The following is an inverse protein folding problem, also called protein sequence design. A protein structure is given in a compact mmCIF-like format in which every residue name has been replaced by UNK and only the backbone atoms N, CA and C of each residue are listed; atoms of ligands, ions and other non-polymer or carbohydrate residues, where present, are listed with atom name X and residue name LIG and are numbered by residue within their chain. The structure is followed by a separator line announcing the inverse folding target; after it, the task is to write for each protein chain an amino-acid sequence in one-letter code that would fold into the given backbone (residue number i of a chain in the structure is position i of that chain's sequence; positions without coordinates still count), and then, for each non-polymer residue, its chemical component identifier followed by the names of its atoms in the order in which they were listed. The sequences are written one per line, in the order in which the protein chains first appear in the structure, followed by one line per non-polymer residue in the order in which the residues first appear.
data_IF_498891866892
#
_entry.id   IF_498891866892
#
_cell.length_a   1.000
_cell.length_b   1.000
_cell.length_c   1.000
_cell.angle_alpha   90.00
_cell.angle_beta   90.00
_cell.angle_gamma   90.00
#
_symmetry.space_group_name_H-M   'P 1'
#
loop_
_entity.id
_entity.type
_entity.pdbx_description
1 polymer ?
#
# COMPACT_ATOMS: atom_id res chain seq x y z
N UNK A 1 15.60 -13.92 -21.84
CA UNK A 1 14.61 -14.57 -21.89
C UNK A 1 13.49 -13.72 -20.84
N UNK A 2 13.45 -12.22 -20.93
CA UNK A 2 12.34 -11.68 -20.08
C UNK A 2 10.34 -12.26 -20.83
N UNK A 3 10.33 -12.28 -21.44
CA UNK A 3 9.01 -13.04 -22.50
C UNK A 3 8.73 -14.41 -21.60
N UNK A 4 9.91 -15.52 -21.48
CA UNK A 4 9.87 -16.95 -21.21
C UNK A 4 9.27 -16.74 -19.88
N UNK A 5 9.56 -15.40 -19.03
CA UNK A 5 9.46 -15.93 -17.75
C UNK A 5 8.32 -15.18 -17.37
N UNK A 6 7.14 -14.25 -18.25
CA UNK A 6 6.24 -13.63 -18.08
C UNK A 6 5.19 -15.13 -18.76
N UNK A 7 5.74 -15.66 -19.67
CA UNK A 7 4.86 -16.92 -20.05
C UNK A 7 4.72 -18.05 -18.59
N UNK A 8 5.84 -17.60 -17.73
CA UNK A 8 5.86 -18.87 -16.99
C UNK A 8 4.76 -18.36 -15.83
N UNK A 9 4.62 -17.20 -15.50
CA UNK A 9 4.03 -16.43 -14.58
C UNK A 9 2.97 -17.24 -14.20
N UNK A 10 3.02 -17.55 -12.76
CA UNK A 10 1.77 -18.76 -11.96
C UNK A 10 0.74 -17.57 -11.96
N UNK A 11 -0.43 -18.03 -11.73
CA UNK A 11 -2.03 -17.12 -11.26
C UNK A 11 -1.66 -16.65 -9.92
N UNK A 12 -0.81 -17.51 -8.98
CA UNK A 12 -0.58 -17.14 -7.25
C UNK A 12 0.64 -15.96 -7.40
N UNK A 13 1.18 -16.15 -8.30
CA UNK A 13 2.60 -15.18 -8.83
C UNK A 13 2.31 -13.78 -8.73
N UNK A 14 1.07 -14.16 -9.85
CA UNK A 14 0.31 -12.99 -10.86
C UNK A 14 0.03 -12.01 -9.75
N UNK A 15 -0.57 -12.80 -8.52
CA UNK A 15 -1.70 -12.27 -7.73
C UNK A 15 -1.04 -11.21 -7.04
N UNK A 16 0.65 -12.22 -6.31
CA UNK A 16 1.10 -11.57 -5.51
C UNK A 16 1.73 -10.42 -5.75
N UNK A 17 2.16 -10.46 -7.50
CA UNK A 17 3.10 -9.04 -8.26
C UNK A 17 1.59 -7.92 -7.78
N UNK A 18 0.42 -8.33 -8.00
CA UNK A 18 -0.65 -6.83 -8.41
C UNK A 18 -0.92 -6.83 -6.98
N UNK A 19 -0.47 -7.77 -5.86
CA UNK A 19 -0.76 -7.18 -4.68
C UNK A 19 0.26 -6.19 -4.17
N UNK A 20 1.42 -6.16 -4.55
CA UNK A 20 2.61 -5.98 -4.75
C UNK A 20 2.49 -4.31 -5.13
N UNK A 21 1.88 -4.27 -6.16
CA UNK A 21 1.84 -3.14 -7.60
C UNK A 21 0.99 -2.34 -6.94
N UNK A 22 -0.11 -2.67 -6.31
CA UNK A 22 -1.09 -1.92 -5.21
C UNK A 22 -0.73 -1.28 -3.98
N UNK A 23 0.15 -1.58 -2.99
CA UNK A 23 1.25 -1.46 -1.76
C UNK A 23 1.97 -0.36 -2.82
N UNK A 24 2.84 -0.71 -4.00
CA UNK A 24 3.76 0.56 -4.18
C UNK A 24 2.70 1.61 -4.43
N UNK A 25 1.74 1.58 -5.14
CA UNK A 25 1.10 2.86 -5.80
C UNK A 25 0.14 3.02 -4.11
N UNK A 26 0.11 3.04 -3.24
CA UNK A 26 -0.24 3.71 -1.91
C UNK A 26 0.76 3.92 -1.82
N UNK A 27 1.80 3.34 -1.16
CA UNK A 27 2.88 4.38 -0.79
C UNK A 27 3.47 4.86 -1.48
N UNK A 28 3.82 5.35 -2.54
CA UNK A 28 4.15 6.66 -3.61
C UNK A 28 3.24 7.50 -3.35
N UNK A 29 2.06 7.24 -3.37
CA UNK A 29 1.27 8.89 -3.54
C UNK A 29 0.51 9.13 -2.24
N UNK A 30 0.81 8.14 -1.26
CA UNK A 30 0.53 8.60 0.18
C UNK A 30 -1.22 8.92 0.18
N UNK A 31 -2.03 8.73 -0.74
CA UNK A 31 -3.36 9.48 -0.73
C UNK A 31 -4.15 8.48 -0.86
N UNK A 32 -5.56 8.59 -0.74
CA UNK A 32 -6.78 7.61 -0.84
C UNK A 32 -6.42 7.39 -2.50
N UNK A 33 -6.32 6.17 -3.40
CA UNK A 33 -6.44 6.00 -4.52
C UNK A 33 -8.02 5.40 -4.64
N UNK A 34 -8.77 5.48 -5.89
CA UNK A 34 -9.66 5.00 -6.53
C UNK A 34 -9.83 3.77 -7.07
N UNK A 35 -10.87 2.66 -6.98
CA UNK A 35 -10.74 1.01 -7.60
C UNK A 35 -10.13 1.61 -9.18
N UNK A 36 -11.00 3.04 -9.49
CA UNK A 36 -10.48 2.93 -11.21
C UNK A 36 -9.11 3.37 -11.11
N UNK A 37 -8.23 4.25 -10.38
CA UNK A 37 -7.19 4.24 -11.00
C UNK A 37 -6.04 2.85 -10.22
N UNK A 38 -6.26 1.92 -9.36
CA UNK A 38 -5.67 1.27 -9.54
C UNK A 38 -5.43 0.16 -10.55
N UNK A 39 -7.01 -0.01 -11.01
CA UNK A 39 -7.38 -0.89 -12.21
C UNK A 39 -6.61 -0.20 -13.09
N UNK A 40 -6.60 1.20 -13.32
CA UNK A 40 -5.51 1.28 -14.55
C UNK A 40 -4.00 0.79 -14.62
N UNK A 41 -3.65 1.03 -13.53
CA UNK A 41 -2.24 0.55 -12.27
C UNK A 41 -2.17 -0.89 -12.65
N UNK A 42 -3.04 -1.48 -12.10
CA UNK A 42 -2.86 -3.01 -12.86
C UNK A 42 -3.25 -3.77 -13.87
N UNK A 43 -3.82 -2.98 -15.32
CA UNK A 43 -4.11 -3.27 -16.23
C UNK A 43 -5.57 -4.10 -16.03
N UNK A 44 -6.51 -3.83 -15.22
CA UNK A 44 -7.08 -4.79 -14.60
C UNK A 44 -8.50 -3.80 -15.04
N UNK A 45 -10.09 -4.63 -15.33
CA UNK A 45 -11.00 -3.68 -15.33
C UNK A 45 -12.49 -4.33 -14.52
N UNK A 46 -12.04 -5.63 -13.66
CA UNK A 46 -13.12 -5.80 -12.60
C UNK A 46 -12.90 -5.03 -11.64
N UNK A 47 -13.80 -4.76 -11.03
CA UNK A 47 -13.68 -3.85 -9.80
C UNK A 47 -13.66 -5.40 -8.74
N UNK A 48 -14.48 -6.08 -8.41
CA UNK A 48 -14.60 -7.38 -7.76
C UNK A 48 -12.96 -7.77 -7.46
N UNK A 49 -12.39 -8.07 -8.82
CA UNK A 49 -10.91 -8.23 -8.83
C UNK A 49 -9.94 -7.25 -7.84
N UNK A 50 -10.11 -6.30 -8.28
CA UNK A 50 -9.50 -5.36 -8.00
C UNK A 50 -9.56 -5.27 -6.10
N UNK A 51 -10.76 -5.44 -5.73
CA UNK A 51 -11.21 -4.98 -4.57
C UNK A 51 -10.54 -6.51 -3.82
N UNK A 52 -10.41 -7.54 -4.26
CA UNK A 52 -10.26 -8.64 -3.51
C UNK A 52 -8.66 -8.93 -3.32
N UNK A 53 -7.80 -7.97 -4.51
CA UNK A 53 -6.41 -8.17 -4.17
C UNK A 53 -5.76 -6.86 -2.79
N UNK A 54 -6.66 -5.75 -3.27
CA UNK A 54 -6.75 -5.14 -2.22
C UNK A 54 -6.75 -5.01 -0.60
N UNK A 55 -7.87 -6.25 -0.48
CA UNK A 55 -8.24 -6.91 0.67
C UNK A 55 -7.13 -7.67 1.35
N UNK A 56 -6.37 -8.07 0.16
CA UNK A 56 -5.43 -9.07 0.49
C UNK A 56 -4.53 -8.59 1.10
N UNK A 57 -3.83 -7.46 0.58
CA UNK A 57 -3.04 -6.09 1.08
C UNK A 57 -3.28 -5.73 2.22
N UNK A 58 -4.85 -5.37 2.51
CA UNK A 58 -5.46 -4.66 3.85
C UNK A 58 -5.03 -5.74 5.12
N UNK A 59 -5.19 -6.88 4.92
CA UNK A 59 -4.72 -8.02 5.80
C UNK A 59 -3.71 -8.37 6.01
N UNK A 60 -2.90 -8.17 5.33
CA UNK A 60 -1.23 -8.71 5.23
C UNK A 60 -0.92 -7.55 6.23
N UNK A 61 -0.91 -6.07 5.98
CA UNK A 61 -0.94 -5.04 7.12
C UNK A 61 -1.20 -5.15 8.39
N UNK A 62 -3.12 -6.14 8.00
CA UNK A 62 -3.22 -5.88 9.83
C UNK A 62 -2.26 -7.60 10.54
N UNK A 63 -1.73 -7.99 10.07
CA UNK A 63 -0.95 -9.10 10.64
C UNK A 63 0.06 -8.58 10.74
N UNK A 64 0.46 -7.55 10.05
CA UNK A 64 1.86 -7.31 10.79
C UNK A 64 2.16 -6.30 11.55
N UNK A 65 3.27 -6.78 12.59
CA UNK A 65 3.45 -5.65 13.55
C UNK A 65 4.20 -4.24 13.48
N UNK A 66 3.82 -3.82 12.56
CA UNK A 66 4.17 -2.34 11.87
C UNK A 66 3.36 -1.10 12.03
N UNK A 67 4.22 -0.07 11.78
CA UNK A 67 3.34 1.29 12.01
C UNK A 67 2.89 1.54 10.89
N UNK A 68 2.60 1.11 9.55
CA UNK A 68 1.79 1.38 8.84
C UNK A 68 0.34 0.28 8.78
N UNK A 69 -0.73 0.72 8.25
CA UNK A 69 -2.19 0.08 8.01
C UNK A 69 -2.92 0.47 6.33
N UNK A 70 -3.26 -0.52 6.24
CA UNK A 70 -4.06 -0.43 4.59
C UNK A 70 -5.50 -0.31 5.09
N UNK A 71 -6.38 0.91 5.01
CA UNK A 71 -7.53 1.14 5.20
C UNK A 71 -8.78 1.08 3.46
N UNK A 72 -9.88 0.61 3.46
CA UNK A 72 -10.47 0.47 2.42
C UNK A 72 -11.53 1.94 3.80
N UNK A 73 -11.66 3.45 2.60
CA UNK A 73 -12.28 3.67 2.86
C UNK A 73 -14.23 4.12 2.79
N UNK A 74 -14.58 4.60 3.55
CA UNK A 74 -16.12 4.67 3.77
C UNK A 74 -16.61 5.23 2.11
N UNK A 75 -16.17 5.87 1.17
CA UNK A 75 -16.20 6.02 -0.62
C UNK A 75 -15.85 4.82 -0.94
N UNK A 76 -15.07 3.87 -0.53
CA UNK A 76 -14.55 2.70 -1.66
C UNK A 76 -12.83 3.14 -2.00
N UNK A 77 -12.20 3.92 -1.65
CA UNK A 77 -11.02 3.96 -1.70
C UNK A 77 -10.12 3.60 -0.59
N UNK A 78 -8.66 3.61 -1.19
CA UNK A 78 -7.86 2.62 -0.09
C UNK A 78 -6.62 3.81 -0.22
N UNK A 79 -6.08 3.54 1.44
CA UNK A 79 -5.23 4.49 1.18
C UNK A 79 -4.22 3.30 2.45
N UNK A 80 -3.06 4.09 2.52
CA UNK A 80 -2.32 3.35 3.33
C UNK A 80 -1.46 4.73 4.12
N UNK A 81 -1.14 4.05 5.49
CA UNK A 81 -1.17 5.22 6.45
C UNK A 81 -0.50 4.51 7.79
N UNK A 82 -0.12 5.53 8.53
CA UNK A 82 0.34 5.29 9.63
C UNK A 82 -0.62 4.84 10.68
N UNK A 83 -0.33 3.67 11.25
CA UNK A 83 -1.51 3.61 12.71
C UNK A 83 -1.59 4.42 14.07
N UNK A 84 -2.73 4.69 14.29
CA UNK A 84 -2.87 5.57 15.06
C UNK A 84 -2.12 6.19 16.50
N UNK A 85 -2.16 4.88 16.39
CA UNK A 85 -0.49 4.54 17.79
C UNK A 85 0.90 5.08 17.21
N UNK A 86 1.04 5.38 16.17
CA UNK A 86 1.81 6.01 15.33
C UNK A 86 2.35 7.35 14.82
N UNK A 87 0.64 7.71 14.79
CA UNK A 87 0.64 8.87 13.77
C UNK A 87 0.47 9.95 14.61
N UNK A 88 0.07 9.69 16.15
CA UNK A 88 0.70 10.89 17.38
C UNK A 88 2.06 11.47 16.94
N UNK A 89 2.76 10.57 17.86
CA UNK A 89 3.87 11.14 17.85
C UNK A 89 4.77 11.90 16.48
N UNK A 90 4.27 11.07 15.40
CA UNK A 90 5.44 11.55 14.11
C UNK A 90 4.59 13.08 13.97
N UNK A 91 3.02 12.99 14.13
CA UNK A 91 2.50 14.25 13.39
C UNK A 91 3.07 15.61 14.21
N UNK A 92 3.51 15.13 15.71
CA UNK A 92 3.96 16.82 16.32
C UNK A 92 4.90 16.66 15.70
N UNK A 93 4.91 18.51 15.14
CA UNK A 93 6.44 18.57 14.73
C UNK A 93 7.51 18.51 15.73
N UNK A 94 7.53 19.11 16.93
CA UNK A 94 8.65 19.14 17.90
C UNK A 94 9.22 17.93 17.57
N UNK A 95 8.58 16.71 18.15
CA UNK A 95 9.10 15.26 17.99
C UNK A 95 9.88 15.48 16.72
N UNK A 96 9.42 15.68 15.60
CA UNK A 96 9.85 15.42 14.53
C UNK A 96 10.81 16.02 14.14
N UNK A 97 11.38 16.85 14.23
CA UNK A 97 12.20 18.08 14.25
C UNK A 97 13.50 17.62 15.17
N UNK A 98 12.85 17.47 16.09
CA UNK A 98 14.14 16.69 17.03
C UNK A 98 14.98 15.52 16.73
N UNK A 99 14.08 14.66 15.88
CA UNK A 99 14.43 13.55 15.59
C UNK A 99 15.35 13.75 14.19
N UNK A 100 14.90 14.67 13.59
CA UNK A 100 15.45 15.08 12.31
C UNK A 100 16.92 15.37 12.43
N UNK A 101 17.02 16.15 13.53
CA UNK A 101 18.52 16.99 13.57
C UNK A 101 19.32 15.73 14.54
N UNK A 102 18.54 14.90 15.44
CA UNK A 102 19.10 13.98 15.79
C UNK A 102 19.85 12.74 14.19
N UNK A 103 18.98 12.52 13.80
CA UNK A 103 20.04 12.08 12.54
C UNK A 103 20.83 12.66 11.64
N UNK A 104 20.45 13.66 11.43
CA UNK A 104 21.57 14.99 11.21
C UNK A 104 23.03 14.84 11.55
N UNK A 105 22.94 14.66 12.58
CA UNK A 105 24.15 15.25 13.48
C UNK A 105 25.08 13.48 13.62
N UNK A 106 24.29 12.35 13.52
CA UNK A 106 24.87 11.29 13.75
C UNK A 106 25.05 10.61 12.53
#
# INVERSE_FOLDING_TARGET
MSETQQIETRPDERAKNQVSMIEAALYVTGKPLDVSVLGSILNLRSEEKIRRLATVLKEKYAQCAGALEVLELSDGRYVMQLKPAYSKSVKQPTALVVAMRRLRLS
#
